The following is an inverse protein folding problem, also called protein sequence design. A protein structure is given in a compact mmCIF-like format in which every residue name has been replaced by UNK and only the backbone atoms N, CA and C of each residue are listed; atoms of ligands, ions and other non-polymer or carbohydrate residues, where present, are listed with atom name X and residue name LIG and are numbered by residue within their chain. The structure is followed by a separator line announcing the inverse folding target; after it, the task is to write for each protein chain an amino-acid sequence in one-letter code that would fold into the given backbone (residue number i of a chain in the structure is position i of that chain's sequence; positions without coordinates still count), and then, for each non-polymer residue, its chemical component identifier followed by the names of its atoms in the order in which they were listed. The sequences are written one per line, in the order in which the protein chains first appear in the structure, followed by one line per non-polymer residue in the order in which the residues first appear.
data_IF_646528045516
#
_entry.id   IF_646528045516
#
_cell.length_a   1.000
_cell.length_b   1.000
_cell.length_c   1.000
_cell.angle_alpha   90.00
_cell.angle_beta   90.00
_cell.angle_gamma   90.00
#
_symmetry.space_group_name_H-M   'P 1'
#
loop_
_entity.id
_entity.type
_entity.pdbx_description
1 polymer ?
#
# COMPACT_ATOMS: atom_id res chain seq x y z
N UNK A 1 -17.76 4.29 9.33
CA UNK A 1 -18.25 5.39 8.49
C UNK A 1 -17.07 6.04 8.10
N UNK A 2 -16.41 6.35 7.27
CA UNK A 2 -15.34 7.57 6.99
C UNK A 2 -15.71 8.73 6.97
N UNK A 3 -14.86 9.42 8.55
CA UNK A 3 -14.93 11.20 8.90
C UNK A 3 -14.15 12.13 7.87
N UNK A 4 -15.05 12.57 7.11
CA UNK A 4 -14.34 13.38 6.03
C UNK A 4 -13.25 14.57 7.18
N UNK A 5 -13.59 14.88 7.84
CA UNK A 5 -13.01 15.85 9.22
C UNK A 5 -11.93 15.28 9.52
N UNK A 6 -11.51 14.13 10.36
CA UNK A 6 -10.94 13.33 11.12
C UNK A 6 -9.88 12.95 9.56
N UNK A 7 -9.93 12.30 8.90
CA UNK A 7 -9.01 12.65 7.25
C UNK A 7 -8.60 13.60 6.97
N UNK A 8 -9.23 15.04 7.03
CA UNK A 8 -8.69 15.98 6.87
C UNK A 8 -7.19 16.48 7.68
N UNK A 9 -7.67 16.43 8.90
CA UNK A 9 -6.78 16.80 9.98
C UNK A 9 -5.80 15.72 10.00
N UNK A 10 -6.19 14.66 9.65
CA UNK A 10 -5.39 13.51 9.25
C UNK A 10 -3.58 13.91 8.03
N UNK A 11 -4.01 14.57 7.25
CA UNK A 11 -3.69 14.51 6.22
C UNK A 11 -2.63 16.09 6.05
N UNK A 12 -3.43 16.89 7.09
CA UNK A 12 -2.87 18.32 7.35
C UNK A 12 -1.69 18.35 8.38
N UNK A 13 -2.05 17.55 9.15
CA UNK A 13 -0.69 16.68 10.42
C UNK A 13 -0.03 16.35 9.39
N UNK A 14 0.19 15.20 8.17
CA UNK A 14 0.90 15.17 7.34
C UNK A 14 1.75 15.67 6.28
N UNK A 15 1.23 16.69 6.08
CA UNK A 15 1.66 18.01 5.08
C UNK A 15 2.66 18.66 6.15
N UNK A 16 2.83 18.96 7.26
CA UNK A 16 3.72 19.48 8.22
C UNK A 16 4.87 18.68 8.18
N UNK A 17 4.72 17.56 7.64
CA UNK A 17 6.36 16.57 7.30
C UNK A 17 6.62 17.00 6.20
N UNK A 18 6.26 17.82 5.61
CA UNK A 18 6.76 17.84 4.00
C UNK A 18 8.78 17.64 3.85
N UNK A 19 8.99 18.24 4.96
CA UNK A 19 10.81 17.91 5.16
C UNK A 19 11.33 16.54 5.04
N UNK A 20 10.29 15.67 5.29
CA UNK A 20 10.88 14.11 4.98
C UNK A 20 10.40 13.20 3.96
N UNK A 21 9.74 14.25 3.35
CA UNK A 21 8.98 13.63 1.97
C UNK A 21 10.77 12.66 0.95
N UNK A 22 10.21 11.53 0.38
CA UNK A 22 11.21 10.39 0.36
C UNK A 22 10.94 10.42 -1.66
N UNK A 23 10.43 11.28 -2.13
CA UNK A 23 10.10 11.30 -4.01
C UNK A 23 8.88 10.29 -4.41
N UNK A 24 8.54 9.41 -3.38
CA UNK A 24 7.41 8.93 -3.44
C UNK A 24 6.21 9.09 -2.43
N UNK A 25 5.73 9.96 -2.08
CA UNK A 25 5.06 10.55 -1.14
C UNK A 25 3.63 11.24 -1.43
N UNK A 26 2.77 10.20 -2.16
CA UNK A 26 1.57 10.38 -2.74
C UNK A 26 0.69 9.75 -1.57
N UNK A 27 -0.20 10.77 -1.56
CA UNK A 27 -1.50 10.08 -0.39
C UNK A 27 -2.34 8.30 -0.33
N UNK A 28 -2.32 7.44 0.45
CA UNK A 28 -2.31 6.41 0.27
C UNK A 28 -3.33 5.84 1.03
N UNK A 29 -3.86 4.85 0.79
CA UNK A 29 -4.93 4.09 1.84
C UNK A 29 -4.08 2.62 2.14
N UNK A 30 -3.03 2.46 3.28
CA UNK A 30 -2.13 1.41 3.09
C UNK A 30 -2.91 0.15 3.78
N UNK A 31 -2.83 -0.95 3.08
CA UNK A 31 -3.58 -1.90 3.87
C UNK A 31 -2.39 -3.28 3.69
N UNK A 32 -2.91 -4.12 5.13
CA UNK A 32 -1.93 -5.39 5.28
C UNK A 32 -2.81 -6.13 6.44
N UNK A 33 -2.58 -7.80 6.69
CA UNK A 33 -2.61 -8.11 7.62
C UNK A 33 -1.66 -8.38 8.32
N UNK A 34 -0.64 -8.06 8.50
CA UNK A 34 0.29 -8.24 9.82
C UNK A 34 0.95 -9.40 9.33
N UNK A 35 1.36 -9.89 8.37
CA UNK A 35 1.89 -11.11 7.63
C UNK A 35 0.94 -12.93 8.17
N UNK A 36 -0.33 -12.11 8.71
CA UNK A 36 -1.21 -13.14 8.45
C UNK A 36 -1.54 -13.77 7.32
N UNK A 37 -2.37 -14.87 7.31
CA UNK A 37 -2.87 -15.41 5.89
C UNK A 37 -4.66 -14.28 6.02
N UNK A 38 -4.94 -14.37 4.86
CA UNK A 38 -6.50 -13.84 4.41
C UNK A 38 -7.59 -13.64 5.29
N UNK A 39 -7.60 -15.39 6.24
CA UNK A 39 -8.65 -15.97 6.66
C UNK A 39 -8.09 -16.70 7.85
N UNK A 40 -6.87 -15.88 8.62
CA UNK A 40 -6.84 -15.92 10.08
C UNK A 40 -6.57 -14.77 10.89
N UNK A 41 -5.87 -13.54 10.34
CA UNK A 41 -6.49 -12.80 10.78
C UNK A 41 -7.33 -11.48 10.06
N UNK A 42 -8.05 -10.13 11.34
CA UNK A 42 -8.13 -9.49 10.81
C UNK A 42 -7.28 -8.82 9.54
N UNK A 43 -8.40 -7.71 8.45
CA UNK A 43 -7.74 -6.74 7.66
C UNK A 43 -7.60 -5.44 8.40
N UNK A 44 -6.27 -4.98 8.06
CA UNK A 44 -6.31 -3.31 8.43
C UNK A 44 -5.70 -2.45 7.34
N UNK A 45 -6.47 -1.18 7.39
CA UNK A 45 -6.01 -0.37 6.15
C UNK A 45 -6.45 1.20 7.15
N UNK A 46 -4.89 1.51 7.23
CA UNK A 46 -4.51 2.67 7.39
C UNK A 46 -4.30 3.98 6.03
N UNK A 47 -4.87 4.86 6.41
CA UNK A 47 -4.73 6.29 5.40
C UNK A 47 -3.18 7.00 6.07
N UNK A 48 -2.51 7.33 5.02
CA UNK A 48 -1.17 7.99 5.20
C UNK A 48 -0.53 8.13 3.57
N UNK A 49 0.93 8.58 4.56
CA UNK A 49 1.78 9.05 2.93
C UNK A 49 3.19 8.10 3.42
N UNK A 50 4.56 7.75 2.14
CA UNK A 50 5.45 7.59 2.18
C UNK A 50 5.77 8.64 2.97
N UNK A 51 7.37 8.26 3.33
CA UNK A 51 8.64 9.34 4.22
C UNK A 51 9.89 9.09 4.12
N UNK A 52 10.64 9.25 3.82
CA UNK A 52 12.26 8.93 4.29
C UNK A 52 12.23 8.38 5.55
N UNK A 53 13.21 7.49 5.40
CA UNK A 53 13.85 7.26 6.86
C UNK A 53 14.03 8.00 7.86
N UNK A 54 13.71 7.71 8.84
CA UNK A 54 13.84 8.69 10.34
C UNK A 54 12.80 9.74 10.45
N UNK A 55 11.74 9.91 9.63
CA UNK A 55 10.67 10.83 9.97
C UNK A 55 10.07 10.61 11.15
N UNK A 56 9.90 12.17 11.72
CA UNK A 56 9.16 11.76 13.45
C UNK A 56 7.61 10.86 12.92
N UNK A 57 7.07 10.42 13.95
CA UNK A 57 5.89 9.62 13.53
C UNK A 57 4.96 11.03 14.89
N UNK A 58 4.35 11.65 14.26
CA UNK A 58 3.27 12.78 14.74
C UNK A 58 2.74 11.43 15.93
N UNK A 59 1.99 12.34 17.28
CA UNK A 59 1.58 11.68 18.02
C UNK A 59 -0.18 11.27 17.49
N UNK A 60 -0.28 9.70 18.24
CA UNK A 60 -1.53 9.12 17.99
C UNK A 60 -1.55 8.40 16.43
N UNK A 61 -0.36 9.09 15.67
CA UNK A 61 -0.11 7.90 13.97
C UNK A 61 0.21 6.43 14.66
N UNK A 62 0.49 5.60 13.83
CA UNK A 62 0.90 4.29 13.66
C UNK A 62 1.86 4.72 12.35
N UNK A 63 3.02 3.38 12.32
CA UNK A 63 3.79 3.67 11.28
C UNK A 63 4.15 2.26 10.89
N UNK A 64 4.80 2.35 10.06
CA UNK A 64 5.41 0.91 9.16
C UNK A 64 6.59 1.19 8.32
N UNK A 65 7.73 0.65 9.34
CA UNK A 65 9.47 0.51 8.28
C UNK A 65 8.91 -0.29 7.23
N UNK A 66 9.15 0.35 5.84
CA UNK A 66 9.92 -0.33 4.90
C UNK A 66 11.09 -0.48 4.75
N UNK A 67 11.84 -2.22 4.53
CA UNK A 67 12.98 -2.51 4.41
C UNK A 67 13.11 -2.47 3.25
N UNK A 68 14.67 -2.98 2.63
CA UNK A 68 15.09 -3.43 1.33
C UNK A 68 15.17 -5.23 1.22
N UNK A 69 14.90 -5.41 2.80
CA UNK A 69 15.66 -6.59 2.67
C UNK A 69 15.20 -7.59 3.13
N UNK A 70 14.16 -9.06 2.86
CA UNK A 70 13.23 -9.89 3.53
C UNK A 70 14.04 -10.83 5.13
N UNK A 71 13.90 -10.15 6.31
CA UNK A 71 14.38 -10.62 7.09
C UNK A 71 13.52 -11.94 7.86
N UNK A 72 13.01 -12.74 6.93
CA UNK A 72 12.22 -13.91 7.31
C UNK A 72 11.02 -13.86 8.08
N UNK A 73 11.33 -12.94 8.76
CA UNK A 73 10.35 -12.61 10.16
C UNK A 73 8.69 -12.19 9.07
N UNK A 74 7.58 -12.65 9.92
CA UNK A 74 6.20 -12.28 10.21
C UNK A 74 5.86 -11.01 10.31
N UNK A 75 5.18 -10.15 9.28
CA UNK A 75 4.67 -9.14 9.19
C UNK A 75 5.87 -8.14 9.32
N UNK A 76 5.14 -7.21 10.02
CA UNK A 76 6.41 -5.46 10.09
C UNK A 76 7.94 -5.80 10.30
N UNK A 77 8.96 -5.29 10.43
CA UNK A 77 8.95 -4.10 9.01
C UNK A 77 8.21 -5.07 7.71
N UNK A 78 7.94 -4.27 6.56
CA UNK A 78 7.29 -5.07 5.68
C UNK A 78 8.53 -4.67 4.58
N UNK A 79 8.53 -5.34 3.03
CA UNK A 79 9.14 -5.26 2.17
C UNK A 79 8.85 -3.09 1.66
N UNK A 80 10.04 -2.83 1.03
CA UNK A 80 10.20 -1.59 0.24
C UNK A 80 10.02 -1.87 -0.94
N UNK A 81 10.33 -3.11 -1.67
CA UNK A 81 9.99 -2.96 -3.09
C UNK A 81 8.62 -3.34 -3.14
N UNK A 82 7.91 -2.78 -4.33
CA UNK A 82 6.65 -2.22 -4.76
C UNK A 82 6.43 -2.74 -6.36
N UNK A 83 5.53 -3.21 -6.49
CA UNK A 83 4.95 -2.85 -8.20
C UNK A 83 3.69 -1.86 -8.00
N UNK A 84 3.51 -0.99 -8.88
CA UNK A 84 2.70 0.21 -9.03
C UNK A 84 1.88 0.27 -10.56
N UNK A 85 1.11 -0.02 -10.16
CA UNK A 85 -0.47 0.07 -11.42
C UNK A 85 -0.48 1.65 -11.27
N UNK A 86 -0.52 2.25 -12.78
CA UNK A 86 -1.34 3.76 -12.75
C UNK A 86 -2.98 3.46 -13.66
N UNK A 87 -4.06 3.99 -13.72
CA UNK A 87 -5.28 3.27 -14.75
C UNK A 87 -5.73 4.64 -14.68
N UNK A 88 -6.48 4.94 -15.66
CA UNK A 88 -7.20 5.47 -16.33
C UNK A 88 -8.50 5.02 -16.63
N UNK A 89 -9.72 5.96 -16.09
CA UNK A 89 -11.17 5.19 -16.58
C UNK A 89 -12.16 6.12 -15.15
N UNK A 90 -13.34 5.70 -15.23
CA UNK A 90 -14.15 5.90 -14.35
C UNK A 90 -13.59 5.47 -12.97
N UNK A 91 -14.31 6.38 -11.64
CA UNK A 91 -14.63 5.48 -10.56
C UNK A 91 -14.96 4.71 -10.42
N UNK A 92 -15.95 4.27 -10.02
CA UNK A 92 -16.73 2.97 -11.10
C UNK A 92 -16.05 1.74 -11.19
N UNK A 93 -15.49 1.87 -12.71
CA UNK A 93 -15.07 0.94 -13.53
C UNK A 93 -13.73 0.65 -12.46
N UNK A 94 -12.80 1.72 -11.77
CA UNK A 94 -11.38 0.74 -11.21
C UNK A 94 -11.94 0.53 -9.85
N UNK A 95 -12.96 0.82 -9.28
CA UNK A 95 -13.43 0.35 -8.36
C UNK A 95 -14.27 -0.70 -8.07
N UNK A 96 -14.75 -1.58 -9.27
CA UNK A 96 -15.68 -2.35 -9.34
C UNK A 96 -15.31 -3.57 -8.78
N UNK A 97 -16.23 -4.40 -8.28
CA UNK A 97 -15.65 -5.96 -7.77
C UNK A 97 -16.41 -6.72 -8.63
N UNK A 98 -16.71 -6.39 -9.59
CA UNK A 98 -18.11 -7.44 -10.61
C UNK A 98 -16.65 -8.15 -11.59
N UNK A 99 -16.62 -9.72 -11.17
CA UNK A 99 -15.58 -10.17 -12.32
C UNK A 99 -14.34 -10.01 -11.30
N UNK A 100 -14.04 -9.53 -10.54
CA UNK A 100 -12.92 -9.37 -9.40
C UNK A 100 -13.06 -10.13 -8.35
N UNK A 101 -11.51 -10.91 -7.75
CA UNK A 101 -11.98 -10.96 -6.34
C UNK A 101 -11.99 -9.98 -5.02
N UNK A 102 -11.21 -8.91 -5.44
CA UNK A 102 -11.06 -8.35 -4.71
C UNK A 102 -12.02 -6.90 -5.16
N UNK A 103 -10.84 -6.04 -5.86
CA UNK A 103 -11.36 -4.87 -7.01
C UNK A 103 -10.47 -4.71 -8.09
N UNK A 104 -11.50 -3.88 -9.48
CA UNK A 104 -10.63 -3.78 -10.46
C UNK A 104 -8.69 -3.69 -10.17
N UNK A 105 -8.48 -2.62 -9.54
CA UNK A 105 -7.33 -1.64 -9.79
C UNK A 105 -6.24 -3.20 -9.19
N UNK A 106 -7.12 -3.53 -7.85
CA UNK A 106 -6.18 -4.70 -7.05
C UNK A 106 -6.01 -5.94 -7.96
N UNK A 107 -6.87 -6.76 -8.36
CA UNK A 107 -6.88 -7.79 -9.42
C UNK A 107 -6.00 -7.62 -10.47
N UNK A 108 -5.55 -6.37 -11.53
CA UNK A 108 -5.34 -6.08 -12.77
C UNK A 108 -4.15 -6.07 -11.85
N UNK A 109 -3.64 -5.41 -10.76
CA UNK A 109 -2.11 -5.29 -10.47
C UNK A 109 -1.52 -6.19 -10.22
N UNK A 110 -1.99 -7.17 -9.53
CA UNK A 110 -1.96 -8.48 -8.95
C UNK A 110 -1.38 -9.43 -9.72
N UNK A 111 -2.68 -9.73 -10.60
CA UNK A 111 -2.46 -10.81 -12.08
C UNK A 111 -1.06 -9.85 -13.24
N UNK A 112 -1.13 -9.13 -12.99
CA UNK A 112 0.35 -8.01 -14.10
C UNK A 112 1.55 -8.34 -13.16
N UNK A 113 1.20 -8.68 -12.35
CA UNK A 113 2.81 -9.10 -11.31
C UNK A 113 2.99 -10.48 -11.53
N UNK A 114 2.06 -11.57 -11.04
CA UNK A 114 1.95 -12.76 -11.25
C UNK A 114 2.26 -13.50 -12.60
N UNK A 115 1.63 -12.56 -13.72
CA UNK A 115 1.81 -13.11 -15.26
C UNK A 115 3.11 -12.56 -15.50
N UNK A 116 3.62 -12.32 -14.78
CA UNK A 116 5.55 -11.15 -15.19
C UNK A 116 6.34 -12.32 -14.40
N UNK A 117 5.63 -12.76 -13.50
CA UNK A 117 7.00 -13.95 -12.60
C UNK A 117 7.30 -13.33 -11.21
N UNK A 118 7.05 -12.04 -11.06
CA UNK A 118 7.69 -11.54 -10.00
C UNK A 118 6.40 -12.13 -8.66
N UNK A 119 7.44 -12.24 -7.39
CA UNK A 119 6.83 -12.95 -6.27
C UNK A 119 6.25 -11.60 -5.69
N UNK A 120 4.85 -12.09 -5.11
CA UNK A 120 4.20 -11.56 -4.08
C UNK A 120 4.67 -12.34 -2.84
N UNK A 121 5.08 -11.32 -1.72
CA UNK A 121 5.08 -11.69 -0.83
C UNK A 121 4.82 -12.27 0.44
N UNK A 122 3.51 -13.33 -0.06
CA UNK A 122 2.33 -13.55 0.60
C UNK A 122 2.79 -14.80 1.94
N UNK A 123 1.96 -14.88 2.35
CA UNK A 123 1.49 -13.75 3.09
C UNK A 123 2.21 -12.87 4.27
N UNK A 124 3.89 -13.17 4.69
CA UNK A 124 4.09 -12.68 5.21
C UNK A 124 4.89 -11.13 5.36
N UNK A 125 5.21 -11.03 4.15
CA UNK A 125 5.51 -9.64 4.10
C UNK A 125 4.52 -8.71 3.46
N UNK A 126 3.54 -9.48 2.77
CA UNK A 126 2.19 -8.56 2.02
C UNK A 126 1.55 -7.28 2.20
N UNK A 127 1.90 -6.12 1.65
CA UNK A 127 0.94 -5.68 1.93
C UNK A 127 0.65 -4.97 0.70
N UNK A 128 -0.18 -3.92 0.24
CA UNK A 128 -0.89 -3.34 -0.89
C UNK A 128 -1.69 -2.08 -0.17
N UNK A 129 -1.03 -0.82 -1.36
CA UNK A 129 -2.02 0.35 -0.99
C UNK A 129 -2.41 0.78 -2.12
N UNK A 130 -3.70 1.72 -2.12
CA UNK A 130 -4.60 2.78 -3.01
C UNK A 130 -3.81 3.62 -2.84
N UNK A 131 -3.31 4.34 -4.12
CA UNK A 131 -2.48 5.54 -4.76
C UNK A 131 -3.60 6.83 -4.99
N UNK A 132 -3.49 7.67 -4.06
CA UNK A 132 -4.32 9.10 -4.33
C UNK A 132 -3.73 9.77 -5.40
N UNK A 133 -3.51 9.84 -6.81
CA UNK A 133 -2.34 10.54 -7.22
C UNK A 133 -2.67 11.98 -7.32
N UNK A 134 -4.15 12.34 -7.15
CA UNK A 134 -4.41 14.05 -7.56
C UNK A 134 -4.62 14.31 -5.93
N UNK A 135 -4.50 13.68 -4.69
CA UNK A 135 -4.76 13.82 -3.42
C UNK A 135 -5.56 13.29 -3.12
N UNK A 136 -5.69 13.15 -1.85
CA UNK A 136 -6.85 11.69 -0.91
C UNK A 136 -8.34 12.27 -1.19
N UNK A 137 -8.70 13.33 -1.27
CA UNK A 137 -9.77 14.32 -1.78
C UNK A 137 -10.59 13.64 -2.98
N UNK A 138 -9.77 13.03 -4.12
CA UNK A 138 -10.45 12.72 -5.09
C UNK A 138 -10.18 10.75 -4.87
N UNK A 139 -10.79 10.05 -5.80
CA UNK A 139 -10.50 8.43 -5.97
C UNK A 139 -8.85 8.44 -6.04
N UNK A 140 -8.63 7.25 -6.09
CA UNK A 140 -7.66 6.63 -6.07
C UNK A 140 -7.45 6.03 -7.71
N UNK A 141 -6.41 6.48 -8.30
CA UNK A 141 -6.08 5.69 -9.54
C UNK A 141 -4.62 5.13 -10.13
N UNK A 142 -4.15 4.55 -8.49
CA UNK A 142 -2.82 3.90 -8.60
C UNK A 142 -3.18 2.67 -7.62
N UNK A 143 -2.20 1.51 -7.66
CA UNK A 143 -2.29 0.65 -7.06
C UNK A 143 -1.23 -0.02 -6.63
N UNK A 144 -0.68 0.18 -5.06
CA UNK A 144 0.71 -0.85 -4.96
C UNK A 144 0.71 -2.32 -4.41
N UNK A 145 1.62 -2.60 -4.77
CA UNK A 145 1.91 -4.19 -4.32
C UNK A 145 3.36 -4.44 -3.72
N UNK A 146 3.44 -4.68 -2.76
CA UNK A 146 4.77 -5.40 -2.17
C UNK A 146 5.09 -6.88 -3.17
N UNK A 147 6.37 -6.48 -3.77
CA UNK A 147 7.13 -7.56 -4.53
C UNK A 147 8.29 -8.24 -3.40
N UNK A 148 9.02 -9.36 -3.69
CA UNK A 148 9.56 -9.91 -3.56
C UNK A 148 10.80 -10.61 -4.51
N UNK A 149 11.58 -9.91 -4.49
CA UNK A 149 12.90 -9.85 -6.09
C UNK A 149 14.30 -10.60 -5.56
N UNK A 150 14.44 -10.90 -4.37
CA UNK A 150 15.13 -12.02 -4.05
C UNK A 150 14.64 -13.48 -3.76
N UNK A 151 13.76 -13.63 -3.61
CA UNK A 151 13.23 -15.13 -3.51
C UNK A 151 12.52 -15.39 -4.76
N UNK A 152 13.53 -15.42 -6.27
CA UNK A 152 13.50 -15.54 -7.39
C UNK A 152 14.29 -17.21 -7.62
N UNK A 153 13.80 -18.30 -7.62
CA UNK A 153 14.82 -19.17 -7.44
C UNK A 153 15.87 -19.06 -8.78
N UNK A 154 17.06 -19.46 -8.56
CA UNK A 154 17.99 -19.62 -8.85
C UNK A 154 17.87 -20.52 -10.51
N UNK A 155 17.61 -20.01 -11.86
CA UNK A 155 17.38 -20.57 -13.04
C UNK A 155 17.90 -21.51 -13.76
#
# INVERSE_FOLDING_TARGET
MENPQARRELFAELDRLDQYRCGFDYDLFFMHHYGLCVDVGPWHGFWGRFFQAGAPVPEGFAYFDLVPENNGAEGPPFLSQFAFGVFSGSQEALHSRQGFDSDAMYDVTRNAILGQGVLIPYPHKYWTAEVFLQGWEQGGTGYLFSVDREAQPEK
#
